data_IF_483767923311
#
_entry.id   IF_483767923311
#
_cell.length_a   1.000
_cell.length_b   1.000
_cell.length_c   1.000
_cell.angle_alpha   90.00
_cell.angle_beta   90.00
_cell.angle_gamma   90.00
#
_symmetry.space_group_name_H-M   'P 1'
#
loop_
_entity.id
_entity.type
_entity.pdbx_description
1 polymer ?
#
# COMPACT_ATOMS: atom_id res chain seq x y z
N UNK A 1 4.78 28.75 -15.01
CA UNK A 1 4.80 28.63 -13.57
C UNK A 1 4.77 27.20 -13.12
N UNK A 2 5.79 25.91 -13.00
CA UNK A 2 5.60 24.54 -12.81
C UNK A 2 6.07 24.73 -11.49
N UNK A 3 5.52 24.11 -10.39
CA UNK A 3 5.73 24.09 -8.74
C UNK A 3 6.11 22.65 -8.76
N UNK A 4 7.29 22.59 -8.57
CA UNK A 4 7.75 21.25 -8.84
C UNK A 4 8.05 20.71 -7.26
N UNK A 5 6.42 20.15 -6.51
CA UNK A 5 6.27 19.94 -5.48
C UNK A 5 7.93 19.09 -4.57
N UNK A 6 8.91 19.55 -3.74
CA UNK A 6 9.37 18.89 -3.21
C UNK A 6 9.38 18.64 -2.40
N UNK A 7 8.82 17.40 -2.17
CA UNK A 7 8.24 16.46 -0.78
C UNK A 7 9.51 16.69 0.20
N UNK A 8 9.14 18.11 0.63
CA UNK A 8 10.06 18.07 2.11
C UNK A 8 10.11 17.01 3.38
N UNK A 9 11.10 15.88 3.40
CA UNK A 9 11.14 14.97 4.59
C UNK A 9 11.79 16.21 5.30
N UNK A 10 12.22 16.32 6.41
CA UNK A 10 13.19 16.93 7.58
C UNK A 10 13.85 15.64 7.88
N UNK A 11 15.35 15.64 7.54
CA UNK A 11 15.76 14.81 8.29
C UNK A 11 15.73 14.17 9.77
N UNK A 12 15.52 12.85 10.30
CA UNK A 12 15.44 12.75 10.88
C UNK A 12 15.74 12.95 12.63
N UNK A 13 15.39 13.73 13.23
CA UNK A 13 15.38 13.85 14.32
C UNK A 13 15.95 12.56 15.15
N UNK A 14 17.08 13.18 15.75
CA UNK A 14 17.76 11.69 16.61
C UNK A 14 16.62 10.95 17.47
N UNK A 15 15.78 9.92 17.87
CA UNK A 15 14.73 9.54 18.52
C UNK A 15 13.64 8.65 17.40
N UNK A 16 13.17 8.98 16.34
CA UNK A 16 12.36 8.45 15.76
C UNK A 16 13.12 6.89 15.19
N UNK A 17 11.91 6.35 15.22
CA UNK A 17 12.75 4.59 14.69
C UNK A 17 12.68 4.59 13.13
N UNK A 18 13.33 4.02 12.49
CA UNK A 18 13.64 3.86 11.15
C UNK A 18 12.47 2.78 10.15
N UNK A 19 12.05 3.77 9.37
CA UNK A 19 10.80 3.08 8.61
C UNK A 19 10.77 1.35 8.59
N UNK A 20 9.39 1.10 8.27
CA UNK A 20 9.25 -0.16 8.57
C UNK A 20 9.76 -0.58 7.57
N UNK A 21 10.28 -2.71 6.99
CA UNK A 21 10.72 -3.29 6.48
C UNK A 21 8.91 -3.33 5.66
N UNK A 22 9.37 -4.70 4.29
CA UNK A 22 8.03 -4.48 3.74
C UNK A 22 7.08 -5.91 4.31
N UNK A 23 5.53 -5.01 4.19
CA UNK A 23 4.44 -6.15 4.42
C UNK A 23 4.84 -7.35 3.47
N UNK A 24 4.40 -8.41 3.83
CA UNK A 24 4.90 -10.01 3.86
C UNK A 24 3.39 -10.56 3.41
N UNK A 25 3.61 -11.14 1.93
CA UNK A 25 2.38 -12.16 1.58
C UNK A 25 1.03 -11.35 1.18
N UNK A 26 0.80 -10.50 0.76
CA UNK A 26 -0.09 -9.68 -0.04
C UNK A 26 -0.83 -10.29 -0.59
N UNK A 27 -2.23 -10.96 -0.21
CA UNK A 27 -3.47 -11.20 -1.18
C UNK A 27 -4.18 -10.87 -1.48
N UNK A 28 -4.79 -11.02 -2.67
CA UNK A 28 -6.31 -10.57 -2.87
C UNK A 28 -7.17 -11.71 -3.45
N UNK A 29 -8.62 -11.35 -2.95
CA UNK A 29 -9.56 -12.67 -2.57
C UNK A 29 -10.61 -11.67 -3.30
N UNK A 30 -11.69 -11.98 -4.48
CA UNK A 30 -12.12 -11.45 -5.20
C UNK A 30 -13.76 -12.43 -4.27
N UNK A 31 -14.80 -11.38 -3.75
CA UNK A 31 -15.67 -11.88 -2.95
C UNK A 31 -16.53 -11.53 -4.09
N UNK A 32 -18.26 -12.16 -3.55
CA UNK A 32 -19.11 -11.97 -4.27
C UNK A 32 -19.58 -10.46 -4.06
N UNK A 33 -20.09 -9.83 -4.86
CA UNK A 33 -20.81 -8.25 -5.16
C UNK A 33 -19.84 -7.63 -5.06
N UNK A 34 -18.66 -7.90 -6.03
CA UNK A 34 -17.92 -7.27 -6.03
C UNK A 34 -16.83 -6.39 -5.26
N UNK A 35 -16.98 -7.43 -4.20
CA UNK A 35 -16.09 -6.75 -2.89
C UNK A 35 -14.18 -7.39 -3.03
N UNK A 36 -13.60 -6.62 -2.66
CA UNK A 36 -12.53 -7.47 -2.65
C UNK A 36 -11.66 -7.40 -1.35
N UNK A 37 -11.43 -8.69 -0.86
CA UNK A 37 -10.36 -9.02 0.58
C UNK A 37 -9.05 -8.64 -0.12
N UNK A 38 -8.39 -8.05 1.07
CA UNK A 38 -6.76 -7.89 0.82
C UNK A 38 -6.50 -8.58 2.46
N UNK A 39 -5.92 -9.52 2.17
CA UNK A 39 -4.76 -9.60 3.59
C UNK A 39 -3.22 -9.50 3.27
N UNK A 40 -2.77 -9.79 4.24
CA UNK A 40 -1.20 -9.71 4.20
C UNK A 40 -0.55 -10.35 5.66
N UNK A 41 0.76 -9.84 5.76
CA UNK A 41 1.40 -10.29 7.44
C UNK A 41 2.10 -9.32 7.25
N UNK A 42 2.26 -8.93 8.67
CA UNK A 42 3.23 -7.53 8.79
C UNK A 42 4.55 -7.92 8.87
N UNK A 43 4.96 -6.89 8.91
CA UNK A 43 6.54 -7.00 8.42
C UNK A 43 7.62 -7.67 9.44
N UNK A 44 8.89 -8.72 9.25
CA UNK A 44 9.49 -8.85 10.27
C UNK A 44 9.95 -7.86 11.89
N UNK A 45 9.72 -8.12 12.79
CA UNK A 45 10.02 -7.36 13.69
C UNK A 45 11.95 -7.01 13.67
N UNK A 46 12.38 -5.59 14.04
CA UNK A 46 13.92 -5.96 13.81
C UNK A 46 14.45 -4.39 14.79
N UNK A 47 15.73 -4.50 15.32
CA UNK A 47 16.37 -3.22 15.43
C UNK A 47 16.10 -2.32 15.37
N UNK A 48 15.81 -1.15 15.76
CA UNK A 48 15.60 -0.30 15.31
C UNK A 48 14.61 0.39 14.47
N UNK A 49 14.15 -0.42 14.25
CA UNK A 49 12.72 0.16 13.69
C UNK A 49 11.58 0.04 14.65
N UNK A 50 10.74 0.74 14.43
CA UNK A 50 8.94 1.16 15.71
C UNK A 50 8.36 0.23 15.30
N UNK A 51 7.02 0.00 16.16
CA UNK A 51 5.90 -0.51 15.98
C UNK A 51 5.32 -0.42 14.83
N UNK A 52 4.82 -0.86 13.60
CA UNK A 52 3.66 -0.36 12.97
C UNK A 52 2.31 -0.04 13.69
N UNK A 53 2.08 0.92 13.21
CA UNK A 53 0.66 1.63 13.69
C UNK A 53 -0.35 1.98 12.52
N UNK A 54 -0.38 1.62 10.96
CA UNK A 54 -0.66 1.68 9.94
C UNK A 54 -0.33 1.05 8.86
N UNK A 55 -1.15 0.52 7.58
CA UNK A 55 -1.09 0.21 6.65
C UNK A 55 -1.55 1.06 5.12
N UNK A 56 -0.42 1.82 4.24
CA UNK A 56 -1.73 2.38 3.18
C UNK A 56 -1.59 1.32 2.18
N UNK A 57 -2.82 1.13 2.03
CA UNK A 57 -3.15 0.56 0.65
C UNK A 57 -3.47 1.61 -0.62
N UNK A 58 -2.47 0.88 -1.45
CA UNK A 58 -2.26 1.57 -2.75
C UNK A 58 -2.74 0.69 -4.32
N UNK A 59 -3.08 1.49 -5.14
CA UNK A 59 -3.91 0.92 -6.31
C UNK A 59 -3.09 1.73 -7.26
N UNK A 60 -2.83 1.21 -8.20
CA UNK A 60 -3.21 1.59 -9.57
C UNK A 60 -3.68 0.23 -10.71
N UNK A 61 -3.72 1.14 -11.72
CA UNK A 61 -4.56 0.40 -12.97
C UNK A 61 -4.63 0.19 -14.19
N UNK A 62 -4.99 -0.35 -14.92
CA UNK A 62 -5.01 -1.17 -16.57
C UNK A 62 -6.26 0.06 -16.91
N UNK A 63 -5.78 1.08 -17.44
CA UNK A 63 -7.66 1.68 -17.75
C UNK A 63 -7.83 1.47 -19.01
N UNK A 64 -7.03 0.35 -20.32
CA UNK A 64 -7.75 -0.16 -20.93
C UNK A 64 -6.91 -1.20 -21.56
N UNK A 65 -7.00 -2.61 -22.64
CA UNK A 65 -6.30 -3.86 -22.42
C UNK A 65 -5.01 -3.11 -23.37
N UNK A 66 -3.40 -3.47 -22.92
CA UNK A 66 -2.15 -2.77 -23.53
C UNK A 66 -1.71 -1.37 -22.86
N UNK A 67 -2.75 -0.96 -22.04
CA UNK A 67 -2.30 0.56 -21.80
C UNK A 67 -1.19 0.15 -20.84
N UNK A 68 -0.02 0.96 -20.48
CA UNK A 68 0.52 1.67 -19.24
C UNK A 68 -0.18 1.50 -17.93
N UNK A 69 -0.03 0.94 -16.92
CA UNK A 69 -0.56 0.94 -15.94
C UNK A 69 -0.07 2.28 -15.32
N UNK A 70 -1.31 3.21 -14.36
CA UNK A 70 -0.85 4.05 -13.96
C UNK A 70 -0.19 4.17 -13.05
N UNK A 71 0.13 5.83 -12.39
CA UNK A 71 0.99 5.69 -11.01
C UNK A 71 0.28 5.17 -9.98
N UNK A 72 0.85 4.89 -8.92
CA UNK A 72 -0.16 4.62 -7.35
C UNK A 72 -0.26 5.21 -6.78
N UNK A 73 -1.29 5.21 -5.98
CA UNK A 73 -2.78 6.00 -5.41
C UNK A 73 -2.95 5.10 -4.28
N UNK A 74 -2.95 5.68 -3.07
CA UNK A 74 -3.62 5.68 -1.98
C UNK A 74 -5.25 5.55 -1.99
N UNK A 75 -5.62 4.52 -1.79
CA UNK A 75 -7.19 4.30 -1.57
C UNK A 75 -7.74 3.85 -0.44
N UNK A 76 -7.15 3.34 0.75
CA UNK A 76 -7.16 3.34 1.94
C UNK A 76 -6.21 3.58 2.65
N UNK A 77 -6.36 3.36 4.11
CA UNK A 77 -5.57 3.32 5.40
C UNK A 77 -5.85 2.01 6.24
N UNK A 78 -5.80 0.69 6.66
CA UNK A 78 -5.84 -0.24 7.56
C UNK A 78 -4.79 0.06 8.36
N UNK A 79 -5.53 -0.72 10.07
CA UNK A 79 -4.62 -0.65 11.17
C UNK A 79 -4.45 -2.26 11.32
N UNK A 80 -5.30 -3.19 10.29
CA UNK A 80 -5.11 -4.33 10.64
C UNK A 80 -4.15 -4.97 9.12
N UNK A 81 -3.85 -6.62 9.84
CA UNK A 81 -3.02 -6.90 8.64
C UNK A 81 -3.96 -7.26 7.02
N UNK A 82 -5.33 -6.78 7.16
CA UNK A 82 -6.45 -7.24 6.30
C UNK A 82 -7.34 -5.63 5.93
N UNK A 83 -7.88 -5.78 4.93
CA UNK A 83 -9.27 -4.82 4.66
C UNK A 83 -9.85 -5.47 3.73
N UNK A 84 -10.88 -4.82 3.66
CA UNK A 84 -12.17 -5.13 2.94
C UNK A 84 -12.41 -4.10 2.06
N UNK A 85 -12.66 -3.83 0.60
CA UNK A 85 -12.47 -2.67 -0.34
C UNK A 85 -13.48 -3.33 -1.25
N UNK A 86 -14.63 -2.39 -1.04
CA UNK A 86 -15.53 -2.21 -1.64
C UNK A 86 -16.04 -1.23 -2.96
N UNK A 87 -17.11 -1.34 -4.13
CA UNK A 87 -16.87 -0.35 -4.84
C UNK A 87 -15.77 -0.31 -5.76
N UNK A 88 -15.06 -1.02 -6.05
CA UNK A 88 -13.50 -1.42 -7.30
C UNK A 88 -13.82 -1.33 -8.51
N UNK A 89 -13.08 -0.32 -9.44
CA UNK A 89 -13.17 -0.12 -10.45
C UNK A 89 -13.49 -1.95 -11.48
N UNK A 90 -13.98 -1.88 -11.96
CA UNK A 90 -14.30 -3.25 -12.98
C UNK A 90 -13.99 -2.94 -14.56
N UNK A 91 -13.80 -4.40 -14.76
CA UNK A 91 -13.33 -4.40 -16.26
C UNK A 91 -11.56 -3.77 -16.75
N UNK A 92 -11.31 -3.82 -15.81
CA UNK A 92 -9.54 -3.28 -15.93
C UNK A 92 -8.88 -4.00 -14.94
N UNK A 93 -7.55 -4.30 -15.23
CA UNK A 93 -6.62 -4.64 -14.29
C UNK A 93 -6.44 -3.76 -13.31
N UNK A 94 -6.23 -4.60 -12.16
CA UNK A 94 -5.76 -3.49 -11.10
C UNK A 94 -4.92 -4.14 -10.29
N UNK A 95 -3.88 -3.79 -9.60
CA UNK A 95 -2.67 -3.93 -9.55
C UNK A 95 -2.80 -3.14 -7.42
N UNK A 96 -2.42 -4.14 -6.38
CA UNK A 96 -1.96 -3.60 -5.15
C UNK A 96 -1.26 -3.41 -4.23
N UNK A 97 -0.84 -2.55 -3.63
CA UNK A 97 0.15 -3.15 -3.06
C UNK A 97 0.07 -2.77 -1.58
N UNK A 98 0.68 -2.97 -0.46
CA UNK A 98 0.18 -2.58 1.13
C UNK A 98 2.02 -1.91 1.57
N UNK A 99 1.62 -0.61 1.85
CA UNK A 99 3.51 0.00 2.59
C UNK A 99 2.72 0.22 4.39
N UNK A 100 3.57 -0.49 4.97
CA UNK A 100 3.40 -0.69 6.51
C UNK A 100 4.18 1.11 7.04
N UNK A 101 3.34 1.64 8.01
CA UNK A 101 4.05 2.73 8.64
C UNK A 101 4.56 2.85 10.26
N UNK A 102 5.19 3.42 10.31
CA UNK A 102 5.66 3.98 11.95
C UNK A 102 5.63 5.35 12.15
N UNK A 103 5.98 5.99 13.27
CA UNK A 103 6.19 6.92 13.29
C UNK A 103 7.69 7.70 12.52
N UNK A 104 8.42 6.75 12.21
CA UNK A 104 9.48 6.92 11.08
C UNK A 104 9.25 7.18 9.23
N UNK A 105 7.91 6.87 9.39
CA UNK A 105 7.56 6.72 8.29
C UNK A 105 6.98 6.17 7.46
N UNK A 106 6.96 5.62 6.35
CA UNK A 106 6.20 4.83 5.08
C UNK A 106 7.31 3.78 5.12
N UNK A 107 7.27 2.59 4.88
CA UNK A 107 8.44 2.09 5.24
C UNK A 107 7.98 1.04 3.20
N UNK A 108 8.90 0.06 2.97
CA UNK A 108 8.66 -0.09 1.70
C UNK A 108 7.49 -1.19 1.46
N UNK A 109 7.01 -1.35 0.39
CA UNK A 109 5.73 -1.71 -0.04
C UNK A 109 5.96 -3.07 0.07
N UNK A 110 4.89 -4.29 0.04
CA UNK A 110 4.62 -5.16 -0.25
C UNK A 110 4.88 -5.70 -1.33
N UNK A 111 4.68 -7.27 -1.92
CA UNK A 111 4.35 -7.80 -2.77
C UNK A 111 3.46 -7.30 -3.93
N UNK A 112 3.14 -6.98 -4.92
CA UNK A 112 1.84 -6.70 -5.99
C UNK A 112 1.12 -7.75 -5.44
N UNK A 113 -0.16 -7.72 -5.59
CA UNK A 113 -1.59 -8.37 -6.16
C UNK A 113 -2.38 -7.88 -7.13
N UNK A 114 -2.41 -8.84 -8.27
CA UNK A 114 -3.09 -8.18 -9.51
C UNK A 114 -4.63 -8.98 -9.25
N UNK A 115 -5.56 -8.56 -9.51
CA UNK A 115 -6.57 -8.51 -10.12
C UNK A 115 -7.50 -8.42 -11.53
N UNK A 116 -8.50 -8.70 -11.63
CA UNK A 116 -8.86 -8.41 -12.76
C UNK A 116 -10.67 -9.07 -12.34
N UNK A 117 -11.38 -7.61 -12.07
CA UNK A 117 -12.61 -8.18 -11.67
C UNK A 117 -13.91 -7.27 -12.67
#
# INVERSE_FOLDING_TARGET
MFITVHRWFPPSSSGDPASPRHARTLRAVLEDGGTLALGWKSPVPGEGHGRVCAYLVERREQPAPNAPLTEWTQIAVALETSITLTRQPRAQQLEYRVAPVNNGGAGVPSNTASVVL
#
